data_IF_567211519625
#
_entry.id   IF_567211519625
#
_cell.length_a   1.000
_cell.length_b   1.000
_cell.length_c   1.000
_cell.angle_alpha   90.00
_cell.angle_beta   90.00
_cell.angle_gamma   90.00
#
_symmetry.space_group_name_H-M   'P 1'
#
loop_
_entity.id
_entity.type
_entity.pdbx_description
1 polymer ?
#
# COMPACT_ATOMS: atom_id res chain seq x y z
N UNK A 1 -0.02 11.79 -6.12
CA UNK A 1 -1.47 10.59 -6.05
C UNK A 1 0.01 9.57 -5.98
N UNK A 2 -0.41 8.35 -4.96
CA UNK A 2 0.18 7.38 -5.05
C UNK A 2 -0.50 6.06 -5.58
N UNK A 3 0.31 5.35 -6.38
CA UNK A 3 -0.82 4.16 -7.50
C UNK A 3 -0.09 2.95 -6.30
N UNK A 4 -1.33 1.85 -5.99
CA UNK A 4 -0.51 0.46 -5.47
C UNK A 4 -1.30 -0.81 -5.88
N UNK A 5 -0.68 -1.73 -5.86
CA UNK A 5 -0.88 -2.57 -6.43
C UNK A 5 -0.12 -4.21 -5.87
N UNK A 6 -1.60 -5.01 -5.94
CA UNK A 6 -1.16 -6.46 -5.00
C UNK A 6 -0.46 -7.39 -6.30
N UNK A 7 1.17 -7.95 -6.34
CA UNK A 7 0.67 -9.22 -7.04
C UNK A 7 0.84 -10.26 -6.41
N UNK A 8 -0.16 -11.66 -6.63
CA UNK A 8 0.04 -12.98 -6.76
C UNK A 8 -1.07 -13.26 -6.37
N UNK A 9 -1.26 -14.53 -6.41
CA UNK A 9 -0.13 -15.44 -5.55
C UNK A 9 1.40 -15.78 -6.42
N UNK A 10 2.56 -15.90 -6.30
CA UNK A 10 3.73 -16.78 -6.49
C UNK A 10 3.79 -17.87 -5.78
N UNK A 11 5.18 -18.51 -6.48
CA UNK A 11 5.94 -19.69 -5.84
C UNK A 11 6.09 -19.47 -4.68
N UNK A 12 5.71 -19.64 -3.28
CA UNK A 12 5.83 -19.05 -2.11
C UNK A 12 7.79 -18.78 -1.88
N UNK A 13 8.10 -17.55 -1.20
CA UNK A 13 9.45 -17.36 -1.10
C UNK A 13 10.33 -18.18 0.01
N UNK A 14 11.73 -18.74 0.05
CA UNK A 14 12.11 -19.46 0.95
C UNK A 14 11.56 -18.76 2.95
N UNK A 15 10.85 -17.92 2.89
CA UNK A 15 10.42 -17.36 4.21
C UNK A 15 9.01 -17.46 4.19
N UNK A 16 7.94 -17.88 3.07
CA UNK A 16 6.91 -18.00 2.91
C UNK A 16 6.42 -17.28 2.66
N UNK A 17 6.69 -16.07 1.86
CA UNK A 17 5.42 -14.89 1.01
C UNK A 17 5.44 -15.27 -0.26
N UNK A 18 3.88 -15.06 -0.89
CA UNK A 18 3.22 -15.71 -1.93
C UNK A 18 2.56 -13.93 -2.85
N UNK A 19 2.97 -13.02 -2.15
CA UNK A 19 2.57 -11.97 -2.85
C UNK A 19 3.65 -10.73 -2.75
N UNK A 20 3.42 -9.88 -3.14
CA UNK A 20 4.18 -7.97 -2.82
C UNK A 20 3.32 -7.40 -3.37
N UNK A 21 3.11 -6.22 -2.32
CA UNK A 21 2.25 -5.13 -2.65
C UNK A 21 3.81 -4.23 -3.04
N UNK A 22 3.43 -3.55 -4.06
CA UNK A 22 3.71 -2.21 -4.82
C UNK A 22 3.21 -0.96 -4.38
N UNK A 23 3.84 0.02 -4.30
CA UNK A 23 3.18 1.00 -4.01
C UNK A 23 3.94 2.53 -4.82
N UNK A 24 3.72 3.17 -5.44
CA UNK A 24 4.81 4.21 -6.34
C UNK A 24 4.25 5.37 -6.48
N UNK A 25 4.79 6.70 -5.94
CA UNK A 25 4.30 7.89 -6.03
C UNK A 25 4.79 8.73 -7.59
N UNK A 26 3.84 8.94 -7.97
CA UNK A 26 3.64 9.85 -9.29
C UNK A 26 4.47 10.82 -9.37
N UNK A 27 5.32 11.58 -8.47
CA UNK A 27 5.73 13.07 -8.50
C UNK A 27 7.49 12.57 -8.34
N UNK A 28 7.69 11.90 -7.44
CA UNK A 28 9.04 11.58 -7.18
C UNK A 28 9.61 10.24 -7.62
N UNK A 29 8.33 9.10 -8.12
CA UNK A 29 8.98 8.07 -8.51
C UNK A 29 9.69 6.84 -7.76
N UNK A 30 9.33 7.35 -6.31
CA UNK A 30 10.04 6.69 -5.38
C UNK A 30 8.76 5.28 -5.28
N UNK A 31 9.48 3.80 -5.02
CA UNK A 31 8.91 2.84 -4.70
C UNK A 31 8.92 2.27 -3.17
N UNK A 32 8.24 1.63 -3.04
CA UNK A 32 7.65 1.14 -1.54
C UNK A 32 7.17 -0.68 -2.25
N UNK A 33 7.91 -1.47 -1.54
CA UNK A 33 7.58 -2.89 -2.26
C UNK A 33 7.51 -3.46 -0.43
N UNK A 34 6.16 -4.03 -0.40
CA UNK A 34 5.85 -4.96 0.86
C UNK A 34 5.49 -5.99 0.64
N UNK A 35 6.94 -7.91 1.38
CA UNK A 35 5.95 -9.15 1.22
C UNK A 35 5.20 -9.18 1.84
N UNK A 36 4.04 -9.97 1.30
CA UNK A 36 2.81 -10.40 2.39
C UNK A 36 3.00 -12.36 2.02
N UNK A 37 2.14 -12.79 3.69
CA UNK A 37 2.10 -14.25 3.31
C UNK A 37 0.60 -14.02 2.74
N UNK A 38 -0.25 -13.41 3.15
CA UNK A 38 -1.54 -13.22 2.67
C UNK A 38 -1.94 -12.53 2.11
N UNK A 39 -3.21 -11.95 1.05
CA UNK A 39 -3.47 -10.75 0.46
C UNK A 39 -4.15 -10.07 1.58
N UNK A 40 -4.73 -10.59 2.79
CA UNK A 40 -5.27 -9.36 3.62
C UNK A 40 -4.22 -8.52 4.89
N UNK A 41 -3.22 -9.00 4.44
CA UNK A 41 -2.24 -8.13 5.07
C UNK A 41 -1.76 -6.90 4.17
N UNK A 42 -2.82 -6.22 3.03
CA UNK A 42 -2.20 -5.56 1.99
C UNK A 42 -2.66 -4.18 2.86
N UNK A 43 -4.07 -4.20 3.70
CA UNK A 43 -4.18 -2.76 4.13
C UNK A 43 -3.14 -2.22 5.49
N UNK A 44 -2.77 -3.44 6.08
CA UNK A 44 -1.75 -2.85 7.47
C UNK A 44 -0.16 -2.45 6.81
N UNK A 45 -0.15 -3.15 5.73
CA UNK A 45 1.08 -2.86 5.18
C UNK A 45 0.79 -1.03 4.84
N UNK A 46 -0.14 -0.71 4.13
CA UNK A 46 -0.50 0.19 3.40
C UNK A 46 -0.15 1.25 5.09
N UNK A 47 -0.99 1.21 5.91
CA UNK A 47 -1.04 2.11 6.91
C UNK A 47 0.46 2.16 7.18
N UNK A 48 0.89 1.48 7.79
CA UNK A 48 2.60 1.53 7.56
C UNK A 48 2.96 2.97 6.54
N UNK A 49 3.02 2.40 5.57
CA UNK A 49 3.29 3.34 4.33
C UNK A 49 2.63 4.69 4.51
N UNK A 50 1.76 4.68 5.14
CA UNK A 50 0.64 6.09 4.63
C UNK A 50 1.53 6.86 6.12
N UNK A 51 1.74 6.37 6.84
CA UNK A 51 2.40 7.02 8.45
C UNK A 51 4.26 7.13 8.49
N UNK A 52 4.98 6.29 7.11
CA UNK A 52 6.41 6.85 7.22
C UNK A 52 6.17 7.51 5.93
N UNK A 53 5.46 7.30 5.05
CA UNK A 53 5.32 8.49 3.72
C UNK A 53 5.16 10.07 4.49
N UNK A 54 3.80 10.14 5.22
CA UNK A 54 3.37 11.50 6.12
C UNK A 54 4.85 11.96 6.60
N UNK A 55 5.34 11.15 7.73
CA UNK A 55 6.65 11.69 8.13
C UNK A 55 7.98 12.38 7.60
N UNK A 56 7.92 11.12 6.38
CA UNK A 56 9.08 11.51 5.58
C UNK A 56 8.81 12.80 4.80
N UNK A 57 7.59 13.28 4.28
CA UNK A 57 7.34 14.42 3.54
C UNK A 57 6.76 15.56 4.21
N UNK A 58 6.69 15.46 5.24
CA UNK A 58 5.96 16.29 6.53
C UNK A 58 4.46 16.47 5.67
N UNK A 59 4.02 16.06 4.64
CA UNK A 59 2.76 16.12 3.94
C UNK A 59 1.87 14.88 4.38
N UNK A 60 0.36 14.90 4.57
CA UNK A 60 -0.51 13.66 4.31
C UNK A 60 -0.67 13.50 2.81
N UNK A 61 -1.23 12.23 2.98
CA UNK A 61 -1.25 11.45 1.38
C UNK A 61 -2.33 12.22 0.83
N UNK A 62 -2.52 12.86 -0.43
CA UNK A 62 -3.65 13.45 -1.12
C UNK A 62 -4.55 12.59 -1.95
N UNK A 63 -3.98 11.33 -2.52
CA UNK A 63 -4.91 10.55 -3.04
C UNK A 63 -4.34 9.31 -3.47
N UNK A 64 -4.80 7.58 -3.07
CA UNK A 64 -4.24 6.59 -3.61
C UNK A 64 -5.52 6.35 -4.79
N UNK A 65 -4.60 5.48 -5.34
CA UNK A 65 -5.18 5.13 -6.45
C UNK A 65 -4.59 3.34 -6.31
N UNK A 66 -6.27 2.77 -6.60
CA UNK A 66 -5.66 1.29 -7.00
C UNK A 66 -6.32 0.83 -8.00
N UNK A 67 -5.94 -0.58 -8.21
CA UNK A 67 -6.86 -1.24 -10.15
C UNK A 67 -8.42 -1.40 -9.72
N UNK A 68 -8.84 -1.02 -8.48
CA UNK A 68 -10.48 -1.47 -7.89
C UNK A 68 -10.04 -3.56 -7.39
N UNK A 69 -9.31 -3.74 -6.89
CA UNK A 69 -9.10 -5.07 -6.18
C UNK A 69 -9.43 -4.94 -4.80
N UNK A 70 -9.99 -6.58 -4.68
CA UNK A 70 -11.21 -6.32 -3.46
C UNK A 70 -10.20 -6.21 -2.11
N UNK A 71 -9.15 -6.15 -2.26
CA UNK A 71 -8.10 -5.83 -1.22
C UNK A 71 -8.45 -4.64 -0.37
N UNK A 72 -8.99 -3.90 -0.98
CA UNK A 72 -8.58 -2.29 -1.09
C UNK A 72 -10.56 -1.82 -0.74
N UNK A 73 -10.91 -2.38 -0.39
CA UNK A 73 -12.46 -1.90 -0.67
C UNK A 73 -12.42 -1.08 0.82
N UNK A 74 -12.95 0.43 0.69
CA UNK A 74 -12.78 1.55 0.95
C UNK A 74 -13.33 1.23 2.55
N UNK A 75 -13.96 0.25 3.36
CA UNK A 75 -14.45 0.84 4.87
C UNK A 75 -13.32 1.41 5.29
N UNK A 76 -11.75 0.85 5.10
CA UNK A 76 -10.39 1.24 5.96
C UNK A 76 -9.88 2.17 5.73
N UNK A 77 -9.89 2.46 4.40
CA UNK A 77 -9.20 3.99 3.75
C UNK A 77 -10.41 5.09 4.11
N UNK A 78 -10.80 4.87 3.85
CA UNK A 78 -12.28 6.07 4.80
C UNK A 78 -11.79 6.55 5.95
N UNK A 79 -11.09 5.59 6.71
CA UNK A 79 -11.23 5.85 8.46
C UNK A 79 -9.74 6.60 8.41
N UNK A 80 -9.37 6.87 7.82
CA UNK A 80 -7.53 7.26 7.70
C UNK A 80 -8.21 8.80 7.56
N UNK A 81 -7.74 9.65 9.03
CA UNK A 81 -7.71 10.89 9.12
C UNK A 81 -7.27 11.76 8.13
N UNK A 82 -8.26 12.05 7.22
CA UNK A 82 -8.07 13.29 6.28
C UNK A 82 -7.53 14.59 6.85
N UNK A 83 -6.63 15.10 6.06
CA UNK A 83 -5.35 16.24 6.78
C UNK A 83 -7.18 17.48 6.55
N UNK A 84 -7.12 18.30 7.76
CA UNK A 84 -7.61 19.46 7.56
C UNK A 84 -6.69 20.29 6.59
#
# INVERSE_FOLDING_TARGET
VVHTDLCGPLPASFQGFEYFQLIIDDYSWKMWVYFLRKKSEAFANFQTFYQQATRQSGKPLLLLRSDGGGEFVFKEVLSIPKAA
#
